data_IF_107416952318
#
_entry.id   IF_107416952318
#
_cell.length_a   1.000
_cell.length_b   1.000
_cell.length_c   1.000
_cell.angle_alpha   90.00
_cell.angle_beta   90.00
_cell.angle_gamma   90.00
#
_symmetry.space_group_name_H-M   'P 1'
#
loop_
_entity.id
_entity.type
_entity.pdbx_description
1 polymer ?
#
# COMPACT_ATOMS: atom_id res chain seq x y z
N UNK A 1 36.86 -27.81 55.95
CA UNK A 1 35.61 -26.55 55.87
C UNK A 1 36.45 -26.09 54.27
N UNK A 2 35.76 -26.68 53.35
CA UNK A 2 36.02 -25.88 51.70
C UNK A 2 33.91 -25.53 51.36
N UNK A 3 34.49 -24.31 50.93
CA UNK A 3 32.67 -23.59 50.63
C UNK A 3 32.91 -23.73 49.40
N UNK A 4 32.11 -24.17 48.60
CA UNK A 4 32.27 -23.71 47.17
C UNK A 4 31.00 -22.93 46.75
N UNK A 5 31.62 -21.97 46.28
CA UNK A 5 31.03 -20.50 45.78
C UNK A 5 30.06 -20.99 44.37
N UNK A 6 28.85 -20.73 44.68
CA UNK A 6 27.73 -20.83 43.59
C UNK A 6 28.04 -19.13 42.45
N UNK A 7 28.17 -19.67 41.74
CA UNK A 7 28.19 -18.16 40.58
C UNK A 7 26.66 -18.47 39.84
N UNK A 8 25.87 -17.04 40.04
CA UNK A 8 24.95 -16.83 40.00
C UNK A 8 25.06 -16.50 38.39
N UNK A 9 24.63 -17.21 37.36
CA UNK A 9 24.70 -16.14 36.00
C UNK A 9 22.88 -15.51 35.99
N UNK A 10 23.52 -14.18 35.64
CA UNK A 10 22.12 -13.71 35.81
C UNK A 10 21.79 -13.36 33.93
N UNK A 11 21.22 -14.21 33.33
CA UNK A 11 20.21 -13.88 32.17
C UNK A 11 19.53 -12.69 31.42
N UNK A 12 20.30 -12.21 30.48
CA UNK A 12 19.78 -10.94 30.17
C UNK A 12 18.59 -10.98 29.55
N UNK A 13 17.44 -11.21 29.89
CA UNK A 13 16.08 -10.78 28.40
C UNK A 13 16.13 -9.85 27.96
N UNK A 14 16.54 -10.28 26.56
CA UNK A 14 16.46 -9.37 25.92
C UNK A 14 15.17 -9.17 25.08
N UNK A 15 14.45 -8.01 26.01
CA UNK A 15 12.96 -7.53 25.57
C UNK A 15 13.28 -6.73 24.15
N UNK A 16 13.48 -8.18 22.97
CA UNK A 16 13.00 -6.97 21.53
C UNK A 16 11.81 -7.23 21.84
N UNK A 17 11.62 -5.75 20.95
CA UNK A 17 10.36 -5.55 20.84
C UNK A 17 9.16 -6.47 19.67
N UNK A 18 8.41 -7.44 20.10
CA UNK A 18 7.52 -7.85 18.89
C UNK A 18 7.04 -6.92 18.10
N UNK A 19 7.60 -6.16 17.30
CA UNK A 19 6.67 -5.85 16.05
C UNK A 19 5.61 -6.75 15.55
N UNK A 20 4.41 -6.37 15.13
CA UNK A 20 3.24 -7.26 14.89
C UNK A 20 4.12 -8.03 13.54
N UNK A 21 4.00 -8.95 13.30
CA UNK A 21 4.61 -9.96 11.79
C UNK A 21 4.26 -8.95 10.24
N UNK A 22 3.22 -7.78 10.67
CA UNK A 22 2.72 -7.49 9.25
C UNK A 22 2.53 -5.89 9.16
N UNK A 23 3.40 -5.17 10.08
CA UNK A 23 3.40 -3.63 10.10
C UNK A 23 4.49 -3.87 8.46
N UNK A 24 3.94 -2.86 7.82
CA UNK A 24 4.71 -2.35 7.03
C UNK A 24 6.65 -2.10 6.98
N UNK A 25 7.46 -2.69 6.28
CA UNK A 25 8.90 -2.64 7.03
C UNK A 25 9.36 -1.76 6.61
N UNK A 26 8.62 -0.65 5.95
CA UNK A 26 9.65 0.66 5.29
C UNK A 26 9.79 0.94 3.86
N UNK A 27 10.08 1.89 3.55
CA UNK A 27 9.73 2.26 1.76
C UNK A 27 10.83 1.24 1.27
N UNK A 28 12.25 0.59 1.42
CA UNK A 28 13.02 0.22 0.92
C UNK A 28 12.29 -1.18 0.77
N UNK A 29 11.65 -1.69 1.46
CA UNK A 29 11.26 -3.40 2.12
C UNK A 29 9.75 -3.22 0.90
N UNK A 30 8.99 -2.46 1.50
CA UNK A 30 7.98 -2.16 0.31
C UNK A 30 8.11 -2.43 -0.97
N UNK A 31 9.26 -1.39 -1.97
CA UNK A 31 9.62 -1.20 -2.90
C UNK A 31 10.18 -2.63 -3.19
N UNK A 32 11.33 -3.30 -2.64
CA UNK A 32 11.86 -4.66 -3.10
C UNK A 32 10.98 -5.82 -3.08
N UNK A 33 9.85 -5.94 -2.23
CA UNK A 33 8.88 -6.74 -2.57
C UNK A 33 8.02 -6.92 -3.35
N UNK A 34 7.40 -5.46 -4.06
CA UNK A 34 6.25 -5.05 -4.93
C UNK A 34 6.91 -5.31 -6.32
N UNK A 35 8.59 -5.17 -6.11
CA UNK A 35 8.97 -5.51 -6.98
C UNK A 35 9.45 -7.14 -7.73
N UNK A 36 9.53 -7.71 -6.71
CA UNK A 36 9.03 -8.83 -6.40
C UNK A 36 8.05 -9.55 -7.27
N UNK A 37 6.92 -9.27 -6.62
CA UNK A 37 5.59 -9.86 -6.90
C UNK A 37 4.98 -9.17 -8.01
N UNK A 38 5.29 -8.37 -8.64
CA UNK A 38 4.92 -7.81 -9.81
C UNK A 38 6.31 -7.80 -10.92
N UNK A 39 7.19 -8.60 -10.92
CA UNK A 39 8.08 -8.66 -11.66
C UNK A 39 7.62 -8.60 -13.20
N UNK A 40 6.57 -9.42 -13.40
CA UNK A 40 6.30 -9.77 -14.55
C UNK A 40 5.79 -8.37 -15.58
N UNK A 41 5.41 -7.35 -14.37
CA UNK A 41 4.96 -6.18 -15.40
C UNK A 41 5.86 -5.09 -15.35
N UNK A 42 7.51 -5.44 -14.55
CA UNK A 42 8.29 -4.54 -14.98
C UNK A 42 8.43 -3.53 -14.53
N UNK A 43 8.24 -3.88 -12.93
CA UNK A 43 7.93 -2.12 -11.61
C UNK A 43 9.58 -1.73 -11.43
N UNK A 44 9.93 -0.65 -12.14
CA UNK A 44 10.98 0.62 -11.76
C UNK A 44 10.12 1.96 -11.10
N UNK A 45 11.08 2.04 -10.61
CA UNK A 45 10.95 3.32 -9.12
C UNK A 45 11.96 4.54 -9.77
N UNK A 46 11.53 5.54 -9.99
CA UNK A 46 11.99 6.94 -10.71
C UNK A 46 11.53 7.39 -9.51
N UNK A 47 12.56 8.80 -9.43
CA UNK A 47 12.32 9.93 -8.30
C UNK A 47 11.47 10.75 -9.56
N UNK A 48 10.40 10.79 -8.23
CA UNK A 48 9.22 12.51 -9.14
C UNK A 48 10.12 13.33 -9.00
N UNK A 49 9.30 14.13 -9.66
CA UNK A 49 9.66 15.76 -10.21
C UNK A 49 8.89 16.38 -9.28
N UNK A 50 9.08 16.27 -7.50
CA UNK A 50 8.33 17.38 -6.92
C UNK A 50 8.62 18.77 -7.12
N UNK A 51 7.31 19.37 -7.57
CA UNK A 51 7.15 20.94 -7.55
C UNK A 51 6.03 21.18 -6.59
N UNK A 52 7.45 21.64 -5.13
CA UNK A 52 6.61 22.46 -3.83
C UNK A 52 7.05 23.89 -3.85
N UNK A 53 5.79 24.33 -3.73
CA UNK A 53 6.29 26.14 -2.93
C UNK A 53 6.78 25.87 -1.42
N UNK A 54 6.70 24.50 -0.42
CA UNK A 54 7.41 24.82 0.50
C UNK A 54 8.42 23.72 0.39
N UNK A 55 9.24 23.30 1.26
CA UNK A 55 10.30 21.91 1.60
C UNK A 55 9.86 20.90 1.72
N UNK A 56 9.40 19.91 0.91
CA UNK A 56 8.74 18.54 1.75
C UNK A 56 10.17 18.12 2.02
N UNK A 57 9.97 17.41 3.47
CA UNK A 57 11.17 15.87 3.48
C UNK A 57 10.33 14.69 2.97
N UNK A 58 9.34 15.06 2.89
CA UNK A 58 9.23 13.36 2.15
C UNK A 58 10.08 13.54 0.47
N UNK A 59 10.33 12.25 -0.03
CA UNK A 59 10.61 11.86 -1.50
C UNK A 59 9.37 11.17 -1.41
N UNK A 60 9.60 11.56 -3.28
CA UNK A 60 8.33 10.79 -3.76
C UNK A 60 8.95 9.99 -5.00
N UNK A 61 8.10 8.89 -5.10
CA UNK A 61 9.20 7.77 -6.33
C UNK A 61 7.99 7.53 -7.67
N UNK A 62 8.24 8.31 -9.11
CA UNK A 62 6.80 7.23 -9.99
C UNK A 62 7.37 6.31 -10.27
N UNK A 63 6.59 5.49 -10.59
CA UNK A 63 6.17 3.81 -10.14
C UNK A 63 6.43 3.90 -11.78
N UNK A 64 6.57 3.52 -12.89
CA UNK A 64 6.73 2.92 -14.08
C UNK A 64 6.67 1.23 -14.36
N UNK A 65 5.85 1.32 -14.83
CA UNK A 65 5.13 -0.38 -15.47
C UNK A 65 4.99 -0.46 -16.79
N UNK A 66 5.02 -1.31 -17.36
CA UNK A 66 4.72 -2.06 -18.90
C UNK A 66 3.37 -2.27 -18.97
N UNK A 67 2.05 -1.81 -17.87
CA UNK A 67 0.97 -2.69 -17.92
C UNK A 67 0.18 -1.46 -17.65
N UNK A 68 0.45 -0.27 -18.09
CA UNK A 68 -0.72 0.80 -18.65
C UNK A 68 -1.37 0.89 -16.65
N UNK A 69 -0.40 1.06 -15.80
CA UNK A 69 -0.71 1.67 -14.44
C UNK A 69 -0.15 2.14 -14.38
N UNK A 70 -0.09 3.25 -13.88
CA UNK A 70 0.49 4.76 -13.20
C UNK A 70 0.54 3.95 -11.96
N UNK A 71 1.95 4.37 -11.01
CA UNK A 71 1.77 4.42 -9.87
C UNK A 71 2.63 5.50 -8.64
N UNK A 72 3.19 6.01 -7.93
CA UNK A 72 4.01 6.87 -6.99
C UNK A 72 3.83 6.08 -5.47
N UNK A 73 4.73 6.47 -5.30
CA UNK A 73 5.81 6.04 -3.69
C UNK A 73 5.98 7.16 -2.80
N UNK A 74 5.34 7.12 -1.70
CA UNK A 74 5.84 8.24 -0.98
C UNK A 74 6.49 7.97 0.36
N UNK A 75 7.60 8.96 0.85
CA UNK A 75 8.37 8.42 1.95
C UNK A 75 8.75 8.81 2.91
N UNK A 76 8.68 9.11 4.03
CA UNK A 76 10.09 9.74 4.97
C UNK A 76 10.96 9.53 5.43
N UNK A 77 12.28 9.25 5.12
CA UNK A 77 13.42 8.47 4.91
C UNK A 77 12.82 7.04 4.45
N UNK A 78 12.92 5.75 5.33
CA UNK A 78 12.60 4.40 4.91
C UNK A 78 10.92 4.46 5.33
N UNK A 79 10.22 5.74 6.27
CA UNK A 79 8.75 5.67 6.40
C UNK A 79 8.25 5.55 5.28
N UNK A 80 7.24 4.02 5.25
CA UNK A 80 6.25 4.17 4.17
C UNK A 80 5.15 5.30 4.78
N UNK A 81 4.76 6.28 3.72
CA UNK A 81 3.57 7.33 3.74
C UNK A 81 2.55 6.79 3.13
N UNK A 82 2.75 6.40 1.84
CA UNK A 82 1.75 6.59 0.65
C UNK A 82 2.15 5.71 -0.40
N UNK A 83 1.28 4.91 -0.86
CA UNK A 83 1.00 3.84 -2.35
C UNK A 83 -0.02 4.44 -2.97
N UNK A 84 0.01 5.30 -4.37
CA UNK A 84 -0.80 5.31 -4.89
C UNK A 84 -1.02 4.15 -6.70
N UNK A 85 -2.18 3.84 -6.88
CA UNK A 85 -2.23 3.11 -8.21
C UNK A 85 -3.20 3.71 -8.66
N UNK A 86 -3.30 4.13 -9.90
CA UNK A 86 -4.55 4.48 -10.64
C UNK A 86 -4.23 3.94 -12.18
N UNK A 87 -5.57 3.95 -12.88
CA UNK A 87 -5.85 3.60 -14.35
C UNK A 87 -6.89 4.67 -15.04
N UNK A 88 -6.46 5.07 -16.10
CA UNK A 88 -8.05 5.56 -16.34
C UNK A 88 -8.82 5.03 -16.76
N UNK A 89 -10.01 5.77 -16.83
CA UNK A 89 -11.27 5.16 -17.28
C UNK A 89 -12.04 5.86 -18.78
N UNK A 90 -12.88 5.18 -20.01
CA UNK A 90 -12.84 3.75 -19.24
C UNK A 90 -11.84 2.65 -19.55
N UNK A 91 -11.47 1.82 -18.95
CA UNK A 91 -10.52 0.69 -19.11
C UNK A 91 -11.02 -0.29 -19.81
N UNK A 92 -10.05 -0.85 -20.25
CA UNK A 92 -10.44 -2.04 -21.23
C UNK A 92 -10.29 -3.65 -20.04
N UNK A 93 -10.83 -4.82 -20.33
CA UNK A 93 -10.50 -6.03 -20.04
C UNK A 93 -9.37 -6.12 -19.29
N UNK A 94 -8.02 -5.81 -20.23
CA UNK A 94 -6.72 -6.03 -19.68
C UNK A 94 -6.07 -5.17 -18.97
N UNK A 95 -6.27 -3.93 -18.69
CA UNK A 95 -6.22 -2.93 -18.27
C UNK A 95 -6.81 -3.17 -16.48
N UNK A 96 -7.94 -3.22 -16.89
CA UNK A 96 -8.77 -3.51 -15.56
C UNK A 96 -7.84 -5.08 -14.56
N UNK A 97 -7.58 -6.02 -15.41
CA UNK A 97 -6.91 -7.35 -14.95
C UNK A 97 -5.52 -6.62 -14.17
N UNK A 98 -4.69 -5.97 -15.04
CA UNK A 98 -3.27 -5.51 -14.91
C UNK A 98 -3.37 -4.33 -13.55
N UNK A 99 -4.46 -3.71 -13.22
CA UNK A 99 -4.35 -3.42 -11.96
C UNK A 99 -4.52 -4.14 -11.24
N UNK A 100 -5.98 -4.80 -10.96
CA UNK A 100 -6.31 -5.94 -10.17
C UNK A 100 -5.06 -6.72 -10.12
N UNK A 101 -4.47 -7.28 -10.59
CA UNK A 101 -3.33 -7.91 -9.85
C UNK A 101 -2.07 -6.85 -9.67
N UNK A 102 -1.87 -5.77 -9.69
CA UNK A 102 -1.08 -4.59 -9.78
C UNK A 102 -1.70 -3.98 -7.81
N UNK A 103 -2.58 -4.21 -7.60
CA UNK A 103 -3.33 -4.18 -6.26
C UNK A 103 -3.07 -4.85 -5.34
N UNK A 104 -3.29 -6.42 -5.70
CA UNK A 104 -2.73 -7.78 -5.29
C UNK A 104 -1.28 -7.79 -4.89
N UNK A 105 -0.41 -7.45 -5.67
CA UNK A 105 1.16 -7.32 -5.25
C UNK A 105 1.28 -6.21 -4.29
N UNK A 106 0.59 -5.15 -4.37
CA UNK A 106 0.80 -4.09 -3.50
C UNK A 106 0.27 -3.86 -2.13
N UNK A 107 -0.86 -5.33 -2.23
CA UNK A 107 -1.14 -5.59 -0.89
C UNK A 107 -0.18 -6.54 -0.10
N UNK A 108 0.16 -7.86 -0.86
CA UNK A 108 0.84 -8.51 -0.44
C UNK A 108 2.56 -8.05 0.05
N UNK A 109 2.98 -7.06 -0.81
CA UNK A 109 4.43 -6.19 -0.74
C UNK A 109 3.82 -5.33 0.93
N UNK A 110 2.69 -4.85 0.72
CA UNK A 110 2.58 -4.41 2.52
C UNK A 110 2.00 -4.59 3.36
N UNK A 111 1.26 -6.04 3.62
CA UNK A 111 0.62 -6.67 4.36
C UNK A 111 0.60 -8.18 4.59
N UNK A 112 1.76 -8.75 3.50
CA UNK A 112 1.98 -9.79 3.33
C UNK A 112 0.87 -10.69 2.88
N UNK A 113 -0.53 -10.25 2.62
CA UNK A 113 -1.64 -10.84 2.09
C UNK A 113 -1.66 -12.06 1.25
N UNK A 114 -2.08 -13.01 0.89
CA UNK A 114 -2.31 -13.69 0.23
C UNK A 114 -2.95 -13.31 -1.21
N UNK A 115 -3.07 -13.27 -2.38
CA UNK A 115 -4.00 -13.16 -3.67
C UNK A 115 -5.28 -13.50 -3.21
N UNK A 116 -6.02 -14.75 -2.67
CA UNK A 116 -7.19 -14.68 -1.86
C UNK A 116 -7.86 -13.47 -1.14
N UNK A 117 -6.95 -13.52 -0.16
CA UNK A 117 -7.64 -12.03 0.57
C UNK A 117 -7.66 -11.06 0.24
N UNK A 118 -6.59 -11.02 -0.73
CA UNK A 118 -6.43 -9.56 -1.58
C UNK A 118 -7.23 -9.07 -2.20
N UNK A 119 -7.80 -10.03 -3.31
CA UNK A 119 -9.22 -10.28 -3.60
C UNK A 119 -10.30 -10.17 -3.41
N UNK A 120 -10.26 -10.47 -2.11
CA UNK A 120 -11.74 -10.49 -1.31
C UNK A 120 -11.91 -8.98 -1.08
N UNK A 121 -11.13 -8.36 -0.46
CA UNK A 121 -11.28 -7.42 0.35
C UNK A 121 -11.60 -6.51 -0.89
N UNK A 122 -10.55 -5.96 -1.80
CA UNK A 122 -10.43 -5.43 -3.13
C UNK A 122 -11.76 -5.71 -3.84
N UNK A 123 -12.28 -6.56 -4.00
CA UNK A 123 -13.51 -7.00 -4.33
C UNK A 123 -15.04 -6.24 -3.43
N UNK A 124 -15.14 -6.56 -2.38
CA UNK A 124 -15.80 -5.52 -1.35
C UNK A 124 -15.60 -4.32 -1.62
N UNK A 125 -14.43 -3.58 -1.39
CA UNK A 125 -13.92 -1.97 -1.85
C UNK A 125 -14.67 -1.36 -2.97
N UNK A 126 -14.09 -2.18 -4.30
CA UNK A 126 -14.63 -1.59 -5.66
C UNK A 126 -16.16 -1.70 -5.67
N UNK A 127 -16.79 -2.77 -5.23
CA UNK A 127 -18.28 -2.60 -4.89
C UNK A 127 -18.73 -1.92 -4.54
N UNK A 128 -18.40 -1.61 -3.51
CA UNK A 128 -19.31 -0.18 -2.57
C UNK A 128 -18.84 1.03 -3.72
N UNK A 129 -17.27 1.16 -4.13
CA UNK A 129 -17.32 2.30 -4.70
C UNK A 129 -17.72 2.85 -5.87
N UNK A 130 -18.07 1.73 -6.77
CA UNK A 130 -18.63 1.62 -7.89
C UNK A 130 -20.54 1.74 -7.88
N UNK A 131 -21.18 1.35 -6.54
CA UNK A 131 -22.46 1.33 -6.26
C UNK A 131 -22.59 3.09 -5.65
N UNK A 132 -21.46 3.23 -5.25
CA UNK A 132 -21.64 5.26 -4.36
C UNK A 132 -21.52 5.66 -5.90
N UNK A 133 -20.51 5.11 -6.69
CA UNK A 133 -20.16 6.39 -7.79
C UNK A 133 -21.78 6.45 -8.92
N UNK A 134 -22.56 5.32 -9.32
CA UNK A 134 -23.95 5.05 -9.71
C UNK A 134 -24.63 5.49 -9.16
N UNK A 135 -24.99 5.39 -7.54
CA UNK A 135 -25.98 6.31 -7.10
C UNK A 135 -25.65 8.39 -6.86
N UNK A 136 -24.68 8.37 -6.89
CA UNK A 136 -24.14 10.36 -7.12
C UNK A 136 -24.43 10.38 -8.33
N UNK A 137 -24.30 9.48 -9.68
CA UNK A 137 -24.48 10.04 -10.99
C UNK A 137 -25.96 10.24 -10.74
N UNK A 138 -27.08 9.25 -10.29
CA UNK A 138 -28.31 9.08 -10.34
C UNK A 138 -28.79 10.61 -9.70
N UNK A 139 -27.92 10.84 -8.49
CA UNK A 139 -28.51 12.59 -7.78
C UNK A 139 -28.23 13.45 -8.26
N UNK A 140 -27.30 13.73 -9.34
CA UNK A 140 -26.65 14.56 -10.05
C UNK A 140 -25.32 15.24 -9.41
N UNK A 141 -24.81 14.41 -8.01
CA UNK A 141 -24.20 15.28 -7.20
C UNK A 141 -22.80 15.18 -6.95
N UNK A 142 -21.88 14.16 -7.21
CA UNK A 142 -20.48 13.69 -7.12
C UNK A 142 -19.89 12.87 -8.28
N UNK A 143 -18.66 13.18 -8.78
CA UNK A 143 -18.19 12.84 -9.40
C UNK A 143 -17.31 11.72 -9.11
N UNK A 144 -16.74 11.88 -7.82
CA UNK A 144 -15.92 10.79 -7.02
C UNK A 144 -16.41 10.50 -6.07
N UNK A 145 -16.69 8.90 -6.16
CA UNK A 145 -16.78 8.12 -5.37
C UNK A 145 -15.69 6.80 -4.71
N UNK A 146 -15.77 6.62 -3.37
CA UNK A 146 -14.80 5.72 -2.74
C UNK A 146 -15.24 4.71 -1.70
N UNK A 147 -13.98 3.93 -1.47
CA UNK A 147 -14.34 3.18 -0.29
C UNK A 147 -13.36 2.96 0.91
N UNK A 148 -12.79 3.51 1.89
CA UNK A 148 -11.91 3.26 2.79
C UNK A 148 -11.71 2.50 3.74
N UNK A 149 -11.14 1.46 3.96
CA UNK A 149 -10.75 0.79 5.48
C UNK A 149 -9.80 0.13 6.15
N UNK A 150 -9.43 0.51 7.34
CA UNK A 150 -8.45 0.43 8.10
C UNK A 150 -8.58 -0.88 8.52
N UNK A 151 -6.89 -1.41 8.67
CA UNK A 151 -6.55 -2.80 8.91
C UNK A 151 -5.75 -3.15 10.04
N UNK A 152 -5.82 -3.54 11.23
CA UNK A 152 -5.05 -3.62 11.96
C UNK A 152 -4.83 -5.36 12.36
N UNK A 153 -3.48 -5.69 13.77
CA UNK A 153 -2.51 -4.95 13.51
C UNK A 153 -1.55 -4.21 12.54
N UNK A 154 -1.45 -2.92 12.73
CA UNK A 154 -0.51 -2.11 11.82
C UNK A 154 -0.93 -0.39 11.41
N UNK A 155 -1.92 -0.33 11.66
CA UNK A 155 -2.37 1.48 11.42
C UNK A 155 -2.35 1.32 10.03
N UNK A 156 -2.58 0.67 9.14
CA UNK A 156 -2.71 0.47 7.17
C UNK A 156 -4.14 0.79 6.84
N UNK A 157 -4.28 1.72 6.00
CA UNK A 157 -5.94 2.20 5.85
C UNK A 157 -5.35 1.85 4.18
N UNK A 158 -6.44 1.36 3.42
CA UNK A 158 -6.72 1.51 2.33
C UNK A 158 -7.56 2.66 1.37
N UNK A 159 -7.61 2.71 0.78
CA UNK A 159 -8.75 3.56 -0.04
C UNK A 159 -8.86 3.04 -1.32
N UNK A 160 -9.99 2.76 -2.22
CA UNK A 160 -10.23 2.71 -3.52
C UNK A 160 -11.18 4.24 -3.68
N UNK A 161 -10.98 4.70 -4.75
CA UNK A 161 -11.86 5.82 -5.45
C UNK A 161 -12.19 5.39 -6.89
N UNK A 162 -12.82 5.67 -7.57
CA UNK A 162 -13.62 5.68 -8.73
C UNK A 162 -14.49 7.01 -9.52
N UNK A 163 -13.75 7.78 -10.34
CA UNK A 163 -14.59 8.99 -11.34
C UNK A 163 -14.90 8.35 -12.13
N UNK A 164 -15.26 9.88 -13.08
CA UNK A 164 -15.82 9.03 -14.69
C UNK A 164 -14.26 9.19 -15.24
N UNK A 165 -13.09 9.16 -15.05
CA UNK A 165 -12.33 9.59 -15.67
C UNK A 165 -10.98 8.22 -15.17
N UNK A 166 -11.06 8.13 -13.96
CA UNK A 166 -10.00 6.86 -13.32
C UNK A 166 -10.45 6.01 -12.32
N UNK A 167 -9.43 5.32 -11.93
CA UNK A 167 -9.84 4.57 -10.56
C UNK A 167 -8.38 4.40 -10.24
N UNK A 168 -8.71 4.74 -8.77
CA UNK A 168 -7.33 5.34 -7.83
C UNK A 168 -7.64 3.54 -6.55
N UNK A 169 -6.25 3.81 -6.38
CA UNK A 169 -6.25 2.48 -5.11
C UNK A 169 -4.51 2.91 -4.14
N UNK A 170 -5.02 3.21 -3.04
CA UNK A 170 -4.63 3.96 -2.00
C UNK A 170 -3.96 2.67 -1.06
N UNK A 171 -2.61 2.88 -0.70
CA UNK A 171 -2.26 2.24 0.91
C UNK A 171 -1.50 3.50 1.69
N UNK A 172 -2.22 4.06 2.75
CA UNK A 172 -1.31 4.82 3.58
C UNK A 172 -0.68 4.24 5.17
N UNK A 173 0.23 4.28 5.43
CA UNK A 173 1.04 3.67 6.47
C UNK A 173 0.59 4.38 7.55
N UNK A 174 0.96 4.06 8.91
CA UNK A 174 0.74 4.45 10.05
C UNK A 174 1.41 6.33 10.21
N UNK A 175 2.72 6.10 9.65
CA UNK A 175 3.41 7.56 9.51
C UNK A 175 2.93 8.32 8.25
N UNK A 176 1.53 8.15 7.48
CA UNK A 176 1.15 8.39 6.64
C UNK A 176 -0.57 9.16 7.02
N UNK A 177 -0.66 9.29 8.41
CA UNK A 177 -1.92 9.59 8.83
C UNK A 177 -1.55 11.27 9.37
#
# INVERSE_FOLDING_TARGET
MRILSTIFALAAVWTGSLEPAWAIAGCDAFSSALRAEASDMQVEFGRAVVVSRTRSDSNAFDITTRVDVDATLSCRGDQFLRFEARIGEPANARTTTNFERFQAAALKAALGWDAGKSRGVLKGMSADAAEYLAASRQRGDVYVAGKTEEHEPGGVSLGLMATGSDRTFVIVGPAGQ
#
